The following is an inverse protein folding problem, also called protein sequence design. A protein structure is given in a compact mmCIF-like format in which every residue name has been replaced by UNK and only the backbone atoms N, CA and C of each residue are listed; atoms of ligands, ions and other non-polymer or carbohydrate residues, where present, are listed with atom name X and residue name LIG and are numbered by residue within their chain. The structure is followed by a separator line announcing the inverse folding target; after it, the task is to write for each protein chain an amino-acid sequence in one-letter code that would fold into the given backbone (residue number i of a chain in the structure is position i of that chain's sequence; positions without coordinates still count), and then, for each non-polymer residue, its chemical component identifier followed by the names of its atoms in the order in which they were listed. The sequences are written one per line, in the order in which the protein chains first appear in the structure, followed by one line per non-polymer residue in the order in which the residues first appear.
data_IF_797526424970
#
_entry.id   IF_797526424970
#
_cell.length_a   1.000
_cell.length_b   1.000
_cell.length_c   1.000
_cell.angle_alpha   90.00
_cell.angle_beta   90.00
_cell.angle_gamma   90.00
#
_symmetry.space_group_name_H-M   'P 1'
#
loop_
_entity.id
_entity.type
_entity.pdbx_description
1 polymer ?
#
# COMPACT_ATOMS: atom_id res chain seq x y z
N UNK A 1 -28.16 5.62 -30.62
CA UNK A 1 -27.98 4.77 -29.53
C UNK A 1 -26.93 5.58 -29.00
N UNK A 2 -27.01 5.82 -27.46
CA UNK A 2 -25.66 6.47 -26.67
C UNK A 2 -24.35 5.42 -26.31
N UNK A 3 -23.64 5.43 -26.69
CA UNK A 3 -22.58 4.38 -26.29
C UNK A 3 -22.87 4.48 -24.46
N UNK A 4 -22.97 3.01 -23.81
CA UNK A 4 -22.77 3.13 -22.66
C UNK A 4 -21.67 3.41 -22.05
N UNK A 5 -21.80 4.33 -21.22
CA UNK A 5 -20.92 4.90 -20.19
C UNK A 5 -20.83 4.13 -19.11
N UNK A 6 -20.21 2.62 -19.01
CA UNK A 6 -19.82 1.91 -18.08
C UNK A 6 -18.58 2.53 -17.50
N UNK A 7 -18.04 2.97 -16.62
CA UNK A 7 -16.71 3.00 -16.57
C UNK A 7 -15.22 2.30 -16.70
N UNK A 8 -14.58 2.56 -17.47
CA UNK A 8 -13.51 1.01 -18.02
C UNK A 8 -13.01 0.44 -16.51
N UNK A 9 -13.27 -1.27 -17.31
CA UNK A 9 -12.46 -2.19 -15.72
C UNK A 9 -11.44 -1.82 -15.54
N UNK A 10 -11.29 -1.81 -14.34
CA UNK A 10 -9.82 -1.61 -13.50
C UNK A 10 -8.61 -2.72 -14.39
N UNK A 11 -7.95 -2.04 -15.08
CA UNK A 11 -6.75 -2.72 -15.42
C UNK A 11 -5.87 -3.73 -14.39
N UNK A 12 -5.79 -4.68 -14.55
CA UNK A 12 -4.97 -5.71 -13.24
C UNK A 12 -3.56 -5.91 -13.84
N UNK A 13 -2.67 -5.56 -13.15
CA UNK A 13 -0.94 -6.02 -13.36
C UNK A 13 -0.83 -6.64 -12.44
N UNK A 14 0.73 -7.73 -13.32
CA UNK A 14 1.17 -8.86 -12.54
C UNK A 14 2.84 -7.89 -12.26
N UNK A 15 2.44 -8.10 -10.91
CA UNK A 15 4.17 -7.66 -10.55
C UNK A 15 4.85 -8.56 -10.17
N UNK A 16 6.16 -8.65 -10.05
CA UNK A 16 6.96 -9.79 -9.76
C UNK A 16 7.61 -9.20 -8.66
N UNK A 17 7.52 -9.69 -7.42
CA UNK A 17 8.27 -9.28 -6.17
C UNK A 17 9.00 -10.32 -5.53
N UNK A 18 9.99 -9.70 -5.62
CA UNK A 18 11.27 -10.79 -4.95
C UNK A 18 11.06 -12.35 -5.75
N UNK A 19 11.07 -12.42 -7.05
CA UNK A 19 10.74 -13.74 -7.99
C UNK A 19 9.46 -14.19 -7.71
N UNK A 20 8.75 -13.75 -6.92
CA UNK A 20 6.77 -14.13 -6.66
C UNK A 20 5.78 -13.42 -7.95
N UNK A 21 4.94 -13.59 -8.07
CA UNK A 21 4.12 -12.88 -8.80
C UNK A 21 2.92 -12.36 -8.13
N UNK A 22 2.25 -11.31 -7.95
CA UNK A 22 1.34 -10.85 -7.49
C UNK A 22 0.16 -10.00 -8.50
N UNK A 23 -0.50 -10.29 -8.34
CA UNK A 23 -1.80 -9.60 -8.77
C UNK A 23 -2.23 -8.09 -8.19
N UNK A 24 -2.07 -7.05 -8.99
CA UNK A 24 -2.40 -6.07 -8.38
C UNK A 24 -3.41 -4.97 -8.90
N UNK A 25 -4.59 -4.91 -8.65
CA UNK A 25 -5.37 -3.56 -9.27
C UNK A 25 -4.99 -2.55 -9.03
N UNK A 26 -5.05 -1.46 -10.83
CA UNK A 26 -5.13 -0.55 -10.93
C UNK A 26 -6.29 0.05 -9.98
N UNK A 27 -5.87 1.19 -9.06
CA UNK A 27 -6.39 1.85 -8.00
C UNK A 27 -5.92 2.92 -8.57
N UNK A 28 -6.70 3.99 -8.98
CA UNK A 28 -6.54 5.94 -8.88
C UNK A 28 -6.80 5.92 -7.32
N UNK A 29 -6.26 6.38 -6.55
CA UNK A 29 -6.41 7.34 -4.93
C UNK A 29 -7.39 7.99 -5.14
N UNK A 30 -8.70 7.45 -4.71
CA UNK A 30 -9.77 8.28 -4.67
C UNK A 30 -9.47 8.90 -3.40
N UNK A 31 -9.78 10.14 -3.53
CA UNK A 31 -9.28 11.21 -2.92
C UNK A 31 -10.88 11.44 -1.86
N UNK A 32 -11.42 11.11 -2.64
CA UNK A 32 -13.38 10.84 -2.14
C UNK A 32 -13.08 9.83 -0.82
N UNK A 33 -12.41 8.78 -0.50
CA UNK A 33 -12.50 7.63 0.59
C UNK A 33 -11.40 8.34 1.49
N UNK A 34 -10.78 9.38 1.18
CA UNK A 34 -9.35 9.88 2.42
C UNK A 34 -9.56 11.45 2.24
N UNK A 35 -11.20 12.13 2.17
CA UNK A 35 -10.93 13.29 1.76
C UNK A 35 -11.59 13.48 3.10
N UNK A 36 -11.27 14.74 3.68
CA UNK A 36 -11.61 15.64 4.26
C UNK A 36 -12.75 15.76 4.36
N UNK A 37 -13.40 16.46 5.46
CA UNK A 37 -15.17 17.08 4.88
C UNK A 37 -14.95 17.88 5.10
N UNK A 38 -13.93 18.91 3.56
CA UNK A 38 -14.26 20.46 3.51
C UNK A 38 -13.50 20.19 1.88
N UNK A 39 -12.88 19.46 1.22
CA UNK A 39 -12.59 19.58 -0.05
C UNK A 39 -13.92 19.48 -0.61
N UNK A 40 -14.39 20.61 -1.77
CA UNK A 40 -15.44 21.23 -2.96
C UNK A 40 -15.87 19.43 -3.31
N UNK A 41 -16.69 19.09 -3.92
CA UNK A 41 -17.26 17.10 -4.00
C UNK A 41 -16.29 17.07 -5.76
N UNK A 42 -15.35 18.17 -6.10
CA UNK A 42 -14.35 17.22 -7.34
C UNK A 42 -13.51 18.51 -7.48
N UNK A 43 -11.89 17.95 -6.71
CA UNK A 43 -10.45 18.35 -6.96
C UNK A 43 -10.40 18.45 -8.11
N UNK A 44 -9.48 19.37 -8.53
CA UNK A 44 -8.90 19.64 -10.08
C UNK A 44 -7.59 18.29 -10.06
N UNK A 45 -7.29 18.30 -11.16
CA UNK A 45 -6.31 17.23 -11.68
C UNK A 45 -5.12 17.98 -11.17
N UNK A 46 -4.66 19.33 -11.13
CA UNK A 46 -3.78 19.70 -10.30
C UNK A 46 -3.79 19.78 -8.72
N UNK A 47 -5.33 19.94 -8.27
CA UNK A 47 -5.04 19.71 -6.56
C UNK A 47 -5.00 18.26 -6.07
N UNK A 48 -5.47 17.39 -7.12
CA UNK A 48 -5.24 15.78 -7.41
C UNK A 48 -3.35 15.61 -7.40
N UNK A 49 -2.98 16.25 -8.13
CA UNK A 49 -1.25 16.10 -8.31
C UNK A 49 -0.35 16.79 -7.44
N UNK A 50 -0.79 17.67 -6.71
CA UNK A 50 -0.17 18.33 -5.24
C UNK A 50 -0.73 17.86 -4.09
N UNK A 51 -2.00 17.03 -3.96
CA UNK A 51 -2.45 16.32 -2.98
C UNK A 51 -1.38 15.18 -2.68
N UNK A 52 0.02 14.63 -2.99
CA UNK A 52 0.02 13.75 -2.38
C UNK A 52 0.40 13.80 -0.66
N UNK A 53 -0.71 13.28 -0.01
CA UNK A 53 -0.94 12.88 1.06
C UNK A 53 0.15 12.70 2.20
N UNK A 54 0.76 14.08 2.67
CA UNK A 54 1.77 13.41 3.21
C UNK A 54 1.12 12.30 4.34
N UNK A 55 1.18 11.30 4.62
CA UNK A 55 0.80 10.40 5.78
C UNK A 55 1.65 10.52 6.71
N UNK A 56 1.59 10.77 8.03
CA UNK A 56 2.32 10.88 9.37
C UNK A 56 2.87 9.51 9.61
N UNK A 57 3.52 9.66 10.23
CA UNK A 57 4.49 8.18 10.80
C UNK A 57 4.41 8.44 12.53
N UNK A 58 4.13 9.72 13.04
CA UNK A 58 4.92 9.93 14.10
C UNK A 58 3.90 11.01 14.89
N UNK A 59 3.98 11.33 16.47
CA UNK A 59 2.93 12.65 16.66
C UNK A 59 4.29 13.59 16.60
N UNK A 60 5.51 13.63 16.24
CA UNK A 60 6.06 14.83 16.19
C UNK A 60 5.43 15.51 14.16
N UNK A 61 5.31 14.16 13.58
CA UNK A 61 5.07 14.59 11.74
C UNK A 61 3.69 15.29 12.10
N UNK A 62 2.77 14.74 12.69
CA UNK A 62 1.46 15.68 12.89
C UNK A 62 1.85 17.24 13.03
N UNK A 63 2.66 16.88 14.12
CA UNK A 63 2.45 18.63 14.43
C UNK A 63 3.55 19.36 13.83
N UNK A 64 4.39 19.14 13.33
CA UNK A 64 5.35 19.65 12.17
C UNK A 64 4.50 20.02 10.76
N UNK A 65 3.50 19.24 10.40
CA UNK A 65 3.32 19.33 8.96
C UNK A 65 2.02 19.92 9.02
N UNK A 66 1.65 20.13 10.54
CA UNK A 66 0.11 20.69 10.70
C UNK A 66 -1.18 19.82 10.21
N UNK A 67 -0.82 18.12 10.39
CA UNK A 67 -1.70 17.17 9.42
C UNK A 67 -3.15 16.97 10.36
N UNK A 68 -2.98 17.06 11.53
CA UNK A 68 -4.02 16.62 12.91
C UNK A 68 -5.15 16.11 11.71
N UNK A 69 -5.54 16.97 11.01
CA UNK A 69 -7.12 16.73 10.46
C UNK A 69 -6.80 15.46 9.53
N UNK A 70 -5.85 15.33 8.52
CA UNK A 70 -5.30 14.69 7.94
C UNK A 70 -5.03 13.00 8.66
N UNK A 71 -4.42 13.09 9.01
CA UNK A 71 -3.95 11.64 10.54
C UNK A 71 -5.34 11.40 10.93
N UNK A 72 -6.42 12.18 11.92
CA UNK A 72 -7.49 11.62 12.06
C UNK A 72 -8.47 11.05 11.09
N UNK A 73 -8.47 11.67 9.95
CA UNK A 73 -9.51 11.15 8.50
C UNK A 73 -8.85 9.58 8.58
N UNK A 74 -7.68 9.75 8.12
CA UNK A 74 -6.43 7.97 7.55
C UNK A 74 -7.12 7.24 9.14
N UNK A 75 -7.01 7.47 10.09
CA UNK A 75 -6.93 6.64 11.31
C UNK A 75 -8.32 6.01 11.03
N UNK A 76 -9.53 6.98 10.86
CA UNK A 76 -11.08 6.03 10.69
C UNK A 76 -11.01 4.79 9.59
N UNK A 77 -10.08 4.92 8.86
CA UNK A 77 -10.31 3.88 7.76
C UNK A 77 -10.07 2.60 7.91
N UNK A 78 -11.58 1.70 7.52
CA UNK A 78 -11.22 0.26 7.95
C UNK A 78 -11.84 -0.36 6.93
N UNK A 79 -11.03 -2.12 6.08
CA UNK A 79 -11.67 -2.72 5.76
C UNK A 79 -12.93 -3.50 6.53
N UNK A 80 -13.55 -3.06 6.45
CA UNK A 80 -15.14 -3.27 6.96
C UNK A 80 -15.63 -5.10 7.00
N UNK A 81 -15.44 -5.75 5.88
CA UNK A 81 -15.38 -7.35 6.03
C UNK A 81 -14.29 -8.01 7.10
N UNK A 82 -13.29 -7.15 7.14
CA UNK A 82 -11.79 -8.01 7.86
C UNK A 82 -12.11 -7.51 9.38
N UNK A 83 -12.96 -6.47 9.61
CA UNK A 83 -13.36 -6.20 11.39
C UNK A 83 -13.68 -7.19 12.33
N UNK A 84 -13.14 -7.93 12.86
CA UNK A 84 -13.26 -8.94 14.17
C UNK A 84 -13.40 -8.63 14.88
N UNK A 85 -15.05 -9.21 15.51
CA UNK A 85 -15.99 -9.16 16.48
C UNK A 85 -15.92 -10.05 17.77
N UNK A 86 -15.62 -10.08 18.62
CA UNK A 86 -15.67 -10.92 19.77
C UNK A 86 -17.33 -10.94 20.33
N UNK A 87 -16.83 -12.68 20.11
CA UNK A 87 -18.14 -13.71 20.91
C UNK A 87 -18.16 -13.80 22.50
N UNK A 88 -19.58 -13.55 23.09
CA UNK A 88 -19.18 -14.10 24.51
C UNK A 88 -19.12 -15.48 24.34
N UNK A 89 -18.74 -15.99 25.66
CA UNK A 89 -18.66 -17.27 25.48
C UNK A 89 -17.63 -18.32 24.52
N UNK A 90 -17.24 -17.82 23.48
CA UNK A 90 -16.50 -18.77 22.31
C UNK A 90 -14.52 -18.22 22.62
N UNK A 91 -14.06 -19.13 22.11
CA UNK A 91 -12.10 -18.24 22.16
C UNK A 91 -12.24 -17.88 20.56
N UNK A 92 -13.17 -17.90 19.92
CA UNK A 92 -13.66 -17.48 18.65
C UNK A 92 -14.08 -15.86 18.20
N UNK A 93 -13.13 -15.19 17.35
CA UNK A 93 -13.47 -13.74 17.11
C UNK A 93 -14.07 -14.03 15.62
N UNK A 94 -15.14 -13.45 15.28
CA UNK A 94 -15.97 -13.86 13.78
C UNK A 94 -15.70 -12.57 13.44
N UNK A 95 -14.77 -12.66 11.96
CA UNK A 95 -15.22 -11.30 11.17
C UNK A 95 -16.46 -10.67 10.59
N UNK A 96 -16.90 -9.64 10.24
CA UNK A 96 -18.00 -8.93 10.14
C UNK A 96 -18.58 -9.73 8.73
N UNK A 97 -17.97 -9.88 8.49
CA UNK A 97 -18.27 -10.96 6.89
C UNK A 97 -18.89 -12.01 7.41
N UNK A 98 -17.90 -13.02 7.93
CA UNK A 98 -18.81 -14.29 8.73
C UNK A 98 -19.74 -13.90 9.59
N UNK A 99 -19.78 -12.55 10.15
CA UNK A 99 -20.96 -12.59 11.17
C UNK A 99 -22.50 -12.70 10.23
N UNK A 100 -22.09 -11.38 9.38
CA UNK A 100 -23.23 -11.22 7.92
C UNK A 100 -24.05 -12.35 7.73
N UNK A 101 -22.68 -13.23 6.81
CA UNK A 101 -23.31 -14.42 6.21
C UNK A 101 -24.18 -15.21 7.95
N UNK A 102 -23.68 -15.50 8.49
CA UNK A 102 -24.16 -16.14 9.69
C UNK A 102 -25.68 -15.97 9.81
N UNK A 103 -25.73 -14.26 10.26
CA UNK A 103 -27.16 -13.89 10.01
C UNK A 103 -28.12 -13.99 9.10
N UNK A 104 -27.58 -13.70 8.09
CA UNK A 104 -28.30 -14.35 6.78
C UNK A 104 -28.62 -15.26 6.87
N UNK A 105 -27.87 -15.97 6.86
CA UNK A 105 -28.37 -17.76 7.55
C UNK A 105 -29.21 -18.11 8.48
N UNK A 106 -29.40 -17.39 9.36
CA UNK A 106 -30.19 -17.84 10.65
C UNK A 106 -31.92 -16.68 10.53
N UNK A 107 -31.34 -16.07 9.86
CA UNK A 107 -32.88 -14.76 9.93
C UNK A 107 -33.19 -14.78 8.35
N UNK A 108 -33.17 -16.06 7.13
CA UNK A 108 -32.75 -15.63 6.05
C UNK A 108 -34.97 -15.60 5.53
N UNK A 109 -35.90 -16.51 6.30
CA UNK A 109 -36.66 -16.23 5.95
C UNK A 109 -38.38 -14.65 6.81
N UNK A 110 -37.06 -14.43 7.82
CA UNK A 110 -37.76 -13.51 9.02
C UNK A 110 -37.35 -11.71 8.36
N UNK A 111 -36.52 -11.73 7.97
CA UNK A 111 -35.48 -10.39 8.08
C UNK A 111 -35.08 -9.86 6.40
N UNK A 112 -35.01 -8.92 5.86
CA UNK A 112 -34.26 -8.39 5.02
C UNK A 112 -32.57 -8.35 5.39
N UNK A 113 -31.73 -8.12 4.67
CA UNK A 113 -30.07 -8.45 5.44
C UNK A 113 -29.82 -7.11 6.62
N UNK A 114 -29.87 -6.39 6.37
CA UNK A 114 -29.73 -5.22 7.38
C UNK A 114 -30.47 -5.67 8.90
N UNK A 115 -31.67 -5.65 9.04
CA UNK A 115 -32.66 -6.07 10.02
C UNK A 115 -32.09 -7.70 10.16
N UNK A 116 -31.88 -8.73 9.67
CA UNK A 116 -30.94 -10.20 10.14
C UNK A 116 -29.66 -9.42 10.39
N UNK A 117 -29.30 -8.69 10.67
CA UNK A 117 -27.62 -8.43 11.25
C UNK A 117 -27.88 -8.29 12.55
N UNK A 118 -29.18 -7.05 12.93
CA UNK A 118 -29.10 -6.72 14.14
C UNK A 118 -29.70 -7.54 14.93
N UNK A 119 -30.88 -8.47 14.20
CA UNK A 119 -31.64 -9.46 14.85
C UNK A 119 -30.28 -10.15 15.70
N UNK A 120 -29.76 -10.64 14.67
CA UNK A 120 -28.36 -11.54 15.82
C UNK A 120 -27.38 -11.12 16.23
N UNK A 121 -26.60 -9.89 16.04
CA UNK A 121 -26.27 -9.39 17.34
C UNK A 121 -26.90 -9.25 18.88
N UNK A 122 -28.44 -8.36 18.15
CA UNK A 122 -29.37 -8.48 19.51
C UNK A 122 -29.31 -10.19 20.28
N UNK A 123 -29.50 -10.82 19.33
CA UNK A 123 -29.98 -12.00 20.19
C UNK A 123 -28.46 -12.42 20.67
N UNK A 124 -27.52 -12.63 20.53
CA UNK A 124 -26.46 -13.45 20.80
C UNK A 124 -25.57 -12.55 21.70
N UNK A 125 -25.49 -11.25 21.23
CA UNK A 125 -24.63 -10.05 22.21
C UNK A 125 -24.70 -9.39 23.00
N UNK A 126 -26.10 -8.91 22.50
CA UNK A 126 -27.28 -7.95 23.63
C UNK A 126 -27.07 -6.74 23.13
N UNK A 127 -26.55 -6.33 22.01
CA UNK A 127 -26.76 -4.99 21.28
C UNK A 127 -26.69 -4.68 19.94
N UNK A 128 -27.11 -3.57 19.79
CA UNK A 128 -27.83 -3.66 18.11
C UNK A 128 -26.20 -3.47 17.25
N UNK A 129 -26.69 -4.02 15.94
CA UNK A 129 -25.17 -4.19 15.01
C UNK A 129 -24.31 -3.43 14.95
N UNK A 130 -25.31 -1.75 15.21
CA UNK A 130 -24.64 -0.57 14.76
C UNK A 130 -23.28 -0.29 15.65
N UNK A 131 -23.75 -0.53 17.17
CA UNK A 131 -22.92 -0.37 18.16
C UNK A 131 -22.15 -1.15 18.46
N UNK A 132 -22.46 -2.39 18.30
CA UNK A 132 -21.04 -3.61 18.28
C UNK A 132 -19.93 -2.95 17.14
N UNK A 133 -20.53 -2.60 15.77
CA UNK A 133 -19.22 -2.30 14.96
C UNK A 133 -18.79 -0.90 15.35
N UNK A 134 -19.47 0.12 15.75
CA UNK A 134 -18.64 1.01 16.42
C UNK A 134 -18.06 1.39 17.67
N UNK A 135 -17.98 0.21 18.90
CA UNK A 135 -17.84 0.10 19.76
C UNK A 135 -16.54 -0.91 19.35
N UNK A 136 -16.31 -1.67 18.34
CA UNK A 136 -15.14 -2.25 18.34
C UNK A 136 -14.18 -1.43 17.80
N UNK A 137 -14.53 -0.44 16.57
CA UNK A 137 -13.95 0.13 15.56
C UNK A 137 -13.44 1.30 17.06
N UNK A 138 -14.22 2.03 17.56
CA UNK A 138 -13.32 2.43 18.96
C UNK A 138 -12.12 2.04 19.60
N UNK A 139 -12.22 0.94 20.26
CA UNK A 139 -11.89 -0.11 20.44
C UNK A 139 -10.03 0.31 20.06
N UNK A 140 -10.31 -0.58 18.71
CA UNK A 140 -9.56 -0.45 17.52
C UNK A 140 -8.55 1.01 17.77
N UNK A 141 -9.11 1.83 17.41
CA UNK A 141 -8.64 3.13 17.12
C UNK A 141 -7.76 3.46 18.61
N UNK A 142 -8.22 3.31 19.98
CA UNK A 142 -7.61 3.67 20.86
C UNK A 142 -6.17 2.66 20.78
N UNK A 143 -6.12 1.80 20.55
CA UNK A 143 -5.06 0.61 20.67
C UNK A 143 -4.41 0.89 19.39
N UNK A 144 -4.67 1.93 18.64
CA UNK A 144 -4.19 1.86 17.36
C UNK A 144 -3.46 3.36 17.46
N UNK A 145 -3.82 4.43 18.52
CA UNK A 145 -3.70 5.92 18.52
C UNK A 145 -2.16 5.52 19.87
N UNK A 146 -2.62 4.62 21.12
CA UNK A 146 -1.70 4.02 22.07
C UNK A 146 -0.15 3.63 21.61
N UNK A 147 -0.49 2.52 20.64
CA UNK A 147 0.67 2.41 19.26
C UNK A 147 1.72 3.75 18.83
N UNK A 148 0.63 4.41 18.31
CA UNK A 148 1.22 5.50 17.15
C UNK A 148 1.95 6.97 18.09
N UNK A 149 1.45 6.86 19.21
CA UNK A 149 2.42 7.96 20.62
C UNK A 149 3.39 7.43 20.42
N UNK A 150 4.18 6.01 20.29
CA UNK A 150 5.51 5.75 20.61
C UNK A 150 6.60 5.65 19.14
N UNK A 151 5.59 6.06 17.95
CA UNK A 151 6.95 5.94 17.15
C UNK A 151 7.49 7.57 17.39
N UNK A 152 8.76 7.41 17.23
CA UNK A 152 9.54 8.51 16.94
C UNK A 152 10.48 8.42 15.61
N UNK A 153 10.94 9.40 15.43
CA UNK A 153 11.76 9.64 14.12
C UNK A 153 13.62 9.06 14.41
N UNK A 154 13.59 8.37 13.55
CA UNK A 154 15.19 8.09 14.04
C UNK A 154 16.12 8.72 13.92
N UNK A 155 17.09 9.31 14.58
CA UNK A 155 17.89 10.41 14.46
C UNK A 155 19.02 9.88 13.37
N UNK A 156 19.04 11.34 12.39
CA UNK A 156 19.69 10.72 11.08
C UNK A 156 21.50 10.12 11.25
N UNK A 157 21.98 9.70 13.01
CA UNK A 157 23.02 9.52 13.10
C UNK A 157 23.00 8.12 14.05
N UNK A 158 22.22 7.32 13.44
CA UNK A 158 21.61 6.48 14.31
C UNK A 158 22.64 4.80 13.99
N UNK A 159 22.51 4.19 14.51
CA UNK A 159 23.45 2.75 14.00
C UNK A 159 22.12 2.45 12.99
N UNK A 160 21.45 2.14 13.44
CA UNK A 160 20.86 1.64 12.05
C UNK A 160 20.74 2.06 10.66
N UNK A 161 20.88 4.10 10.72
CA UNK A 161 20.90 4.61 9.64
C UNK A 161 22.42 4.19 9.19
N UNK A 162 23.42 4.07 9.70
CA UNK A 162 24.60 3.72 9.27
C UNK A 162 25.23 2.26 9.01
N UNK A 163 24.55 1.15 9.97
CA UNK A 163 24.57 -0.14 9.31
C UNK A 163 24.14 -0.50 7.86
N UNK A 164 23.26 0.30 7.07
CA UNK A 164 22.86 0.43 5.83
C UNK A 164 23.47 1.27 4.76
N UNK A 165 24.75 2.03 5.30
CA UNK A 165 26.17 1.96 3.96
C UNK A 165 25.13 3.07 2.93
N UNK A 166 25.60 2.51 1.54
CA UNK A 166 25.16 3.30 0.54
C UNK A 166 24.03 3.06 0.40
N UNK A 167 23.12 2.13 0.96
CA UNK A 167 21.93 1.94 0.90
C UNK A 167 20.69 2.70 1.36
N UNK A 168 21.36 3.87 2.64
CA UNK A 168 20.67 4.20 3.32
C UNK A 168 19.52 5.94 2.93
N UNK A 169 20.47 6.13 1.55
CA UNK A 169 19.48 6.71 1.05
C UNK A 169 18.14 6.55 0.06
N UNK A 170 17.65 4.69 -0.13
CA UNK A 170 16.99 4.53 -0.95
C UNK A 170 15.84 4.99 0.03
N UNK A 171 15.37 5.29 0.98
CA UNK A 171 13.95 5.35 1.89
C UNK A 171 13.73 6.89 1.89
N UNK A 172 13.06 7.54 1.00
CA UNK A 172 12.49 8.93 1.14
C UNK A 172 11.79 9.65 1.90
N UNK A 173 11.25 8.93 3.28
CA UNK A 173 11.10 9.41 4.63
C UNK A 173 11.96 9.00 5.26
N UNK A 174 11.73 10.10 6.28
CA UNK A 174 12.51 9.73 7.37
C UNK A 174 12.34 8.80 8.08
N UNK A 175 13.46 8.34 8.47
CA UNK A 175 13.21 6.66 9.28
C UNK A 175 12.73 6.81 10.55
N UNK A 176 12.02 5.81 10.88
CA UNK A 176 10.77 6.15 11.86
C UNK A 176 11.12 4.56 12.68
N UNK A 177 11.23 4.93 14.17
CA UNK A 177 11.23 4.05 15.17
C UNK A 177 10.28 3.25 16.01
N UNK A 178 9.93 2.30 16.24
CA UNK A 178 8.89 1.86 17.07
C UNK A 178 9.33 0.86 18.10
N UNK A 179 8.50 1.04 19.30
CA UNK A 179 8.94 -0.59 20.07
C UNK A 179 8.70 -1.87 19.24
N UNK A 180 8.63 -2.57 19.35
CA UNK A 180 8.33 -4.10 19.29
C UNK A 180 6.77 -4.54 19.53
N UNK A 181 6.68 -4.05 20.82
CA UNK A 181 5.00 -3.86 21.09
C UNK A 181 3.88 -3.06 19.78
N UNK A 182 4.28 -1.81 19.82
CA UNK A 182 3.69 -0.95 18.54
C UNK A 182 3.71 -2.16 17.23
N UNK A 183 4.61 -2.31 17.17
CA UNK A 183 5.06 -3.21 16.03
C UNK A 183 3.78 -4.26 16.00
N UNK A 184 4.07 -5.14 16.55
CA UNK A 184 3.06 -6.27 16.85
C UNK A 184 1.44 -5.46 17.08
N UNK A 185 1.37 -4.67 17.51
CA UNK A 185 -0.23 -4.05 17.68
C UNK A 185 -0.07 -3.61 15.93
N UNK A 186 0.46 -2.73 15.69
CA UNK A 186 0.33 -2.60 13.99
C UNK A 186 -0.21 -4.00 13.35
N UNK A 187 0.64 -5.06 13.71
CA UNK A 187 0.69 -6.11 12.64
C UNK A 187 -1.22 -6.95 13.06
N UNK A 188 -1.22 -6.77 14.30
CA UNK A 188 -2.80 -6.93 15.05
C UNK A 188 -3.57 -6.34 14.29
N UNK A 189 -3.70 -5.05 14.05
CA UNK A 189 -4.96 -4.08 14.04
C UNK A 189 -4.78 -4.29 12.40
N UNK A 190 -4.05 -4.10 11.53
CA UNK A 190 -3.87 -4.36 10.10
C UNK A 190 -4.49 -5.87 9.81
N UNK A 191 -4.73 -6.88 10.57
CA UNK A 191 -5.58 -7.87 10.55
C UNK A 191 -6.92 -7.93 10.49
N UNK A 192 -7.45 -6.89 11.57
CA UNK A 192 -8.62 -6.96 11.67
C UNK A 192 -9.19 -5.37 10.74
N UNK A 193 -8.04 -5.30 9.44
CA UNK A 193 -8.88 -4.18 8.89
C UNK A 193 -8.91 -2.85 8.93
N UNK A 194 -7.95 -2.98 10.39
CA UNK A 194 -7.58 -1.22 10.24
C UNK A 194 -6.64 -1.04 9.13
N UNK A 195 -6.91 0.24 8.11
CA UNK A 195 -6.55 0.31 6.64
C UNK A 195 -4.59 1.48 7.16
N UNK A 196 -5.03 1.97 8.37
CA UNK A 196 -3.69 2.47 8.13
C UNK A 196 -2.26 1.74 9.06
N UNK A 197 -3.09 0.98 10.21
CA UNK A 197 -1.73 -0.30 10.44
C UNK A 197 -1.28 -0.79 9.49
N UNK A 198 -2.50 -1.07 8.48
CA UNK A 198 -1.44 -1.68 7.44
C UNK A 198 -0.43 -1.42 6.70
N UNK A 199 -0.53 0.25 6.32
CA UNK A 199 0.11 0.56 5.85
C UNK A 199 2.18 0.96 7.15
N UNK A 200 1.52 1.40 8.68
CA UNK A 200 2.45 1.29 9.32
C UNK A 200 3.31 -0.12 9.27
N UNK A 201 2.65 -0.66 9.83
CA UNK A 201 3.14 -2.13 10.03
C UNK A 201 4.08 -2.53 8.48
N UNK A 202 3.44 -2.41 7.54
CA UNK A 202 4.54 -2.24 5.98
C UNK A 202 5.74 -1.73 5.90
N UNK A 203 5.49 -0.45 6.45
CA UNK A 203 6.67 0.42 7.02
C UNK A 203 7.68 0.52 7.49
N UNK A 204 7.28 -0.16 8.95
CA UNK A 204 7.97 -0.14 10.04
C UNK A 204 9.30 -1.59 9.76
N UNK A 205 8.04 -2.56 8.81
CA UNK A 205 9.18 -4.17 8.68
C UNK A 205 9.87 -3.38 7.38
N UNK A 206 9.40 -2.67 6.95
CA UNK A 206 10.52 -2.16 5.67
C UNK A 206 11.54 -1.61 5.74
N UNK A 207 11.55 -1.17 7.36
CA UNK A 207 13.19 -0.12 8.11
C UNK A 207 14.18 -0.97 8.99
N UNK A 208 14.54 -0.55 9.18
CA UNK A 208 16.05 -0.83 9.97
C UNK A 208 15.22 -1.89 11.33
N UNK A 209 13.98 -1.02 12.18
CA UNK A 209 13.24 -1.25 13.12
C UNK A 209 12.64 -2.58 12.81
N UNK A 210 12.61 -3.27 11.87
CA UNK A 210 11.66 -4.19 11.32
C UNK A 210 12.51 -4.90 10.85
N UNK A 211 13.75 -4.84 10.52
CA UNK A 211 14.93 -5.66 10.38
C UNK A 211 14.59 -6.10 8.75
N UNK A 212 13.94 -4.97 8.05
CA UNK A 212 14.34 -5.32 6.33
C UNK A 212 13.14 -6.74 6.19
N UNK A 213 11.74 -6.96 7.04
CA UNK A 213 11.31 -7.92 6.82
C UNK A 213 10.85 -8.12 5.80
N UNK A 214 10.75 -9.34 4.87
CA UNK A 214 10.05 -9.92 3.57
C UNK A 214 8.34 -9.18 3.95
N UNK A 215 8.13 -9.59 4.99
CA UNK A 215 6.61 -9.76 5.67
C UNK A 215 5.83 -8.33 5.02
N UNK A 216 7.11 -7.58 4.95
CA UNK A 216 6.22 -6.00 4.85
C UNK A 216 5.48 -5.96 3.49
N UNK A 217 5.86 -6.62 2.49
CA UNK A 217 5.08 -6.93 1.16
C UNK A 217 3.71 -7.01 1.56
N UNK A 218 3.12 -8.14 2.12
CA UNK A 218 1.79 -8.69 2.49
C UNK A 218 1.26 -7.01 3.12
N UNK A 219 1.52 -6.44 4.31
CA UNK A 219 0.74 -5.63 4.45
C UNK A 219 1.31 -4.36 3.38
N UNK A 220 2.08 -3.88 3.08
CA UNK A 220 1.75 -2.50 2.14
C UNK A 220 0.89 -3.39 0.89
N UNK A 221 0.64 -4.26 0.58
CA UNK A 221 -0.41 -4.74 -0.71
C UNK A 221 -2.08 -4.63 -0.05
N UNK A 222 -1.40 -4.86 1.59
CA UNK A 222 -2.72 -4.80 1.94
C UNK A 222 -3.32 -3.39 2.10
N UNK A 223 -2.36 -2.58 2.16
CA UNK A 223 -2.91 -1.02 2.61
C UNK A 223 -2.97 -0.38 1.10
N UNK A 224 -2.61 -0.93 -0.03
CA UNK A 224 -2.73 -0.37 -1.60
C UNK A 224 -4.12 -1.43 -1.96
N UNK A 225 -4.57 -2.25 -1.28
CA UNK A 225 -5.67 -2.82 -1.84
C UNK A 225 -6.86 -2.03 -1.15
N UNK A 226 -6.26 -1.47 0.20
CA UNK A 226 -7.08 -0.67 0.73
C UNK A 226 -7.24 1.10 0.40
N UNK A 227 -6.13 0.79 -1.24
CA UNK A 227 -6.17 2.27 -1.63
C UNK A 227 -5.30 3.68 -0.54
N UNK A 228 -4.22 3.26 -0.12
CA UNK A 228 -3.38 3.57 0.63
C UNK A 228 -2.52 4.42 -0.49
N UNK A 229 -1.78 5.91 -0.64
CA UNK A 229 -1.49 6.40 -1.61
C UNK A 229 -0.04 6.07 -1.50
N UNK A 230 0.38 5.86 -0.53
CA UNK A 230 2.37 5.83 -0.09
C UNK A 230 2.70 4.26 -0.24
N UNK A 231 1.36 3.37 0.03
CA UNK A 231 1.78 1.85 -0.50
C UNK A 231 2.99 1.09 -1.42
N UNK A 232 2.66 1.18 -2.40
CA UNK A 232 3.37 1.02 -3.03
C UNK A 232 4.62 1.80 -3.54
N UNK A 233 5.01 2.84 -3.04
CA UNK A 233 5.97 3.82 -3.06
C UNK A 233 7.10 3.14 -2.27
N UNK A 234 6.43 3.11 -1.11
CA UNK A 234 7.31 2.40 0.32
C UNK A 234 8.23 0.72 -0.18
N UNK A 235 6.87 -0.12 -0.63
CA UNK A 235 6.94 -1.19 -1.32
C UNK A 235 8.55 -1.09 -2.18
N UNK A 236 8.18 0.16 -3.10
CA UNK A 236 9.10 -0.02 -4.31
C UNK A 236 10.62 0.52 -3.90
N UNK A 237 10.39 1.62 -2.59
CA UNK A 237 12.03 1.80 -2.59
C UNK A 237 12.40 0.20 -1.47
N UNK A 238 11.76 -0.09 -0.77
CA UNK A 238 11.84 -1.75 -0.07
C UNK A 238 12.90 -3.04 -0.94
N UNK A 239 12.06 -2.57 -2.38
CA UNK A 239 12.59 -3.52 -3.34
C UNK A 239 13.41 -3.33 -3.91
N UNK A 240 13.77 -1.29 -4.09
CA UNK A 240 15.12 -1.49 -4.64
C UNK A 240 16.03 -1.48 -3.76
N UNK A 241 15.90 -1.07 -2.17
CA UNK A 241 16.61 -1.91 -0.65
C UNK A 241 17.42 -3.02 -0.93
N UNK A 242 16.65 -4.20 -1.54
CA UNK A 242 16.69 -5.55 -2.01
C UNK A 242 17.14 -5.94 -3.37
N UNK A 243 17.57 -5.02 -3.76
CA UNK A 243 18.30 -5.23 -5.19
C UNK A 243 17.21 -5.98 -6.26
N UNK A 244 16.22 -5.68 -6.27
CA UNK A 244 14.58 -6.40 -7.05
C UNK A 244 14.38 -4.97 -7.40
N UNK A 245 15.13 -5.10 -8.69
CA UNK A 245 14.83 -3.48 -9.85
C UNK A 245 14.02 -3.67 -10.54
N UNK A 246 13.67 -5.04 -11.03
CA UNK A 246 12.35 -4.90 -11.95
C UNK A 246 10.68 -5.02 -11.19
N UNK A 247 10.99 -5.35 -9.94
CA UNK A 247 9.73 -5.39 -8.69
C UNK A 247 9.52 -3.66 -8.16
N UNK A 248 10.62 -3.15 -8.47
CA UNK A 248 10.82 -1.70 -7.65
C UNK A 248 10.62 -0.82 -8.76
N UNK A 249 10.77 -0.91 -10.08
CA UNK A 249 10.63 -0.40 -11.12
C UNK A 249 8.88 -0.23 -11.36
N UNK A 250 8.35 -1.60 -11.27
CA UNK A 250 6.49 -1.59 -11.87
C UNK A 250 5.91 -1.05 -10.06
N UNK A 251 6.21 -1.21 -9.85
CA UNK A 251 5.96 -0.44 -7.98
C UNK A 251 5.66 0.79 -8.12
N UNK A 252 6.66 1.32 -8.65
CA UNK A 252 7.27 2.76 -8.61
C UNK A 252 6.44 3.63 -9.38
N UNK A 253 6.05 2.51 -10.73
CA UNK A 253 5.31 3.14 -12.38
C UNK A 253 3.53 3.24 -11.90
N UNK A 254 3.24 2.26 -10.87
CA UNK A 254 1.69 2.02 -10.35
C UNK A 254 1.60 2.88 -9.22
N UNK A 255 2.87 3.26 -8.43
CA UNK A 255 2.80 4.60 -7.65
C UNK A 255 2.46 5.66 -8.17
N UNK A 256 2.91 6.37 -8.87
CA UNK A 256 3.20 7.37 -10.01
C UNK A 256 1.85 7.16 -11.08
N UNK A 257 1.47 6.40 -11.23
CA UNK A 257 0.01 6.50 -11.76
C UNK A 257 -0.97 6.27 -11.00
N UNK A 258 -0.98 6.11 -9.72
CA UNK A 258 -1.77 6.30 -8.46
C UNK A 258 -1.85 7.45 -8.04
N UNK A 259 -1.02 8.57 -8.25
CA UNK A 259 -0.67 10.53 -7.99
C UNK A 259 0.90 10.50 -7.20
N UNK A 260 1.45 9.28 -6.65
CA UNK A 260 3.08 9.35 -5.68
C UNK A 260 3.88 9.41 -6.68
N UNK A 261 4.35 11.06 -7.02
CA UNK A 261 5.23 11.40 -8.15
C UNK A 261 6.82 11.30 -7.31
N UNK A 262 6.82 11.30 -5.93
CA UNK A 262 8.07 11.11 -5.51
C UNK A 262 8.94 9.26 -5.81
N UNK A 263 8.02 8.53 -5.96
CA UNK A 263 8.41 7.27 -6.57
C UNK A 263 9.33 7.50 -7.88
N UNK A 264 9.08 8.52 -8.63
CA UNK A 264 10.12 8.60 -9.77
C UNK A 264 11.81 8.28 -9.01
N UNK A 265 11.96 8.77 -8.35
CA UNK A 265 13.08 8.88 -7.28
C UNK A 265 13.66 7.22 -8.10
N UNK A 266 12.82 6.44 -7.14
CA UNK A 266 13.41 5.09 -7.44
C UNK A 266 13.66 5.00 -8.62
N UNK A 267 12.79 5.10 -9.87
CA UNK A 267 12.61 4.74 -11.43
C UNK A 267 13.94 5.37 -11.97
N UNK A 268 14.27 6.82 -10.88
CA UNK A 268 16.13 6.87 -11.48
C UNK A 268 17.00 6.20 -10.85
N UNK A 269 16.89 5.80 -9.47
CA UNK A 269 17.78 5.08 -8.85
C UNK A 269 18.46 4.02 -9.40
N UNK A 270 17.09 3.15 -9.95
CA UNK A 270 16.98 1.68 -10.56
C UNK A 270 17.81 1.85 -11.83
N UNK A 271 16.86 3.16 -12.83
CA UNK A 271 17.96 2.74 -14.37
C UNK A 271 19.71 3.52 -14.26
N UNK A 272 20.10 4.49 -12.64
CA UNK A 272 20.99 4.84 -12.79
C UNK A 272 21.86 3.50 -12.31
N UNK A 273 21.46 2.71 -11.25
CA UNK A 273 22.68 1.60 -10.91
C UNK A 273 22.38 0.35 -12.03
N UNK A 274 21.39 0.48 -12.86
CA UNK A 274 21.12 -0.62 -13.89
C UNK A 274 22.22 -0.28 -15.30
N UNK A 275 22.17 1.22 -15.58
CA UNK A 275 23.07 1.23 -16.25
C UNK A 275 24.56 1.39 -16.61
N UNK A 276 25.16 0.70 -15.22
CA UNK A 276 26.40 1.01 -15.20
C UNK A 276 26.92 -0.48 -14.40
N UNK A 277 25.29 -1.97 -14.69
CA UNK A 277 25.88 -3.25 -14.19
C UNK A 277 26.21 -3.80 -15.40
N UNK A 278 27.17 -4.89 -15.59
CA UNK A 278 27.24 -5.39 -17.08
C UNK A 278 26.25 -7.01 -16.44
N UNK A 279 25.59 -7.54 -17.47
CA UNK A 279 24.68 -8.59 -17.01
C UNK A 279 25.26 -9.66 -18.18
N UNK A 280 26.01 -11.02 -18.10
CA UNK A 280 26.26 -12.25 -18.92
C UNK A 280 25.04 -12.89 -19.14
N UNK A 281 23.97 -13.06 -20.21
CA UNK A 281 23.38 -13.50 -21.00
C UNK A 281 23.94 -14.99 -21.96
N UNK A 282 23.21 -15.98 -22.41
CA UNK A 282 23.99 -17.06 -23.58
C UNK A 282 24.15 -15.97 -24.40
N UNK A 283 23.11 -15.44 -25.13
CA UNK A 283 23.36 -14.48 -26.36
C UNK A 283 24.31 -13.53 -26.14
N UNK A 284 24.97 -13.32 -25.39
CA UNK A 284 26.81 -11.94 -25.20
C UNK A 284 26.62 -11.40 -23.70
N UNK A 285 27.42 -10.02 -23.69
CA UNK A 285 27.31 -9.19 -22.25
C UNK A 285 26.28 -8.14 -23.20
N UNK A 286 25.12 -7.74 -21.87
CA UNK A 286 24.38 -6.62 -22.27
C UNK A 286 24.58 -5.64 -21.00
N UNK A 287 24.20 -4.35 -20.96
CA UNK A 287 23.58 -3.83 -20.10
C UNK A 287 22.05 -4.15 -18.89
N UNK A 288 22.69 -3.70 -17.44
CA UNK A 288 21.25 -4.11 -16.94
C UNK A 288 20.47 -3.15 -17.13
N UNK A 289 20.23 -2.21 -17.65
CA UNK A 289 18.73 -1.53 -18.12
C UNK A 289 18.32 -1.98 -19.12
N UNK A 290 19.18 -2.85 -19.85
CA UNK A 290 18.55 -3.43 -21.26
C UNK A 290 17.87 -4.40 -20.83
N UNK A 291 18.23 -5.31 -19.98
CA UNK A 291 17.45 -6.59 -19.51
C UNK A 291 16.19 -5.76 -18.82
N UNK A 292 16.31 -4.85 -17.60
CA UNK A 292 15.01 -4.70 -16.87
C UNK A 292 14.20 -3.77 -18.27
N UNK A 293 14.08 -2.88 -18.91
CA UNK A 293 13.51 -2.57 -19.92
C UNK A 293 12.72 -3.71 -20.95
N UNK A 294 13.60 -4.85 -21.21
CA UNK A 294 13.13 -6.32 -21.61
C UNK A 294 11.94 -6.82 -20.92
N UNK A 295 12.45 -7.43 -19.19
CA UNK A 295 11.27 -7.29 -18.82
C UNK A 295 10.00 -6.54 -18.49
N UNK A 296 10.08 -5.30 -18.36
CA UNK A 296 9.08 -4.64 -18.04
C UNK A 296 8.18 -4.21 -19.26
N UNK A 297 8.80 -4.58 -20.90
CA UNK A 297 7.78 -5.29 -21.65
C UNK A 297 7.33 -6.13 -21.91
N UNK A 298 7.71 -7.91 -21.18
CA UNK A 298 7.21 -8.58 -21.07
C UNK A 298 6.20 -8.92 -20.22
N UNK A 299 6.41 -7.80 -19.01
CA UNK A 299 5.07 -8.05 -18.35
C UNK A 299 4.07 -6.95 -18.33
N UNK A 300 4.00 -5.89 -19.47
CA UNK A 300 2.99 -5.42 -19.93
C UNK A 300 2.96 -3.90 -19.55
N UNK A 301 4.57 -3.63 -18.90
CA UNK A 301 4.40 -2.24 -18.50
C UNK A 301 5.05 -0.92 -19.00
N UNK A 302 5.10 -1.23 -20.24
CA UNK A 302 5.52 -0.34 -21.25
C UNK A 302 4.75 1.42 -21.14
N UNK A 303 3.66 0.91 -21.33
CA UNK A 303 2.49 1.96 -21.74
C UNK A 303 3.05 2.73 -20.46
N UNK A 304 2.88 2.18 -19.21
CA UNK A 304 3.14 3.12 -18.00
C UNK A 304 4.39 4.09 -17.97
N UNK A 305 5.82 3.44 -18.21
CA UNK A 305 6.93 3.77 -18.83
C UNK A 305 7.21 4.83 -19.26
N UNK A 306 6.11 4.83 -20.58
CA UNK A 306 6.58 5.85 -21.63
C UNK A 306 5.54 7.04 -21.39
N UNK A 307 4.43 6.76 -20.58
CA UNK A 307 3.90 7.65 -20.02
C UNK A 307 4.31 8.30 -18.82
N UNK A 308 4.51 7.84 -17.86
CA UNK A 308 5.28 8.36 -17.02
C UNK A 308 6.74 8.86 -16.98
N UNK A 309 7.90 8.45 -17.85
CA UNK A 309 9.02 8.24 -17.63
C UNK A 309 9.64 8.14 -19.30
N UNK A 310 8.81 9.48 -20.23
CA UNK A 310 9.08 9.09 -21.78
C UNK A 310 10.52 9.38 -21.79
N UNK A 311 11.43 9.58 -21.18
CA UNK A 311 13.36 9.99 -21.17
C UNK A 311 13.83 8.74 -20.95
N UNK A 312 13.24 8.14 -19.80
CA UNK A 312 13.85 6.29 -19.99
C UNK A 312 13.01 5.62 -20.86
N UNK A 313 12.28 5.44 -21.59
CA UNK A 313 11.53 4.49 -22.31
C UNK A 313 12.06 4.44 -23.67
N UNK A 314 12.56 3.05 -24.36
CA UNK A 314 13.15 3.23 -25.29
C UNK A 314 12.34 3.40 -26.69
N UNK A 315 12.52 3.84 -27.50
CA UNK A 315 11.32 4.06 -28.40
C UNK A 315 11.36 2.65 -28.85
N UNK A 316 10.20 2.90 -30.16
CA UNK A 316 9.17 2.36 -30.55
C UNK A 316 10.64 0.58 -31.34
N UNK A 317 11.45 1.46 -31.88
CA UNK A 317 12.75 0.83 -32.63
C UNK A 317 13.69 0.00 -31.83
N UNK A 318 13.80 0.88 -30.56
CA UNK A 318 14.70 0.35 -29.55
C UNK A 318 13.97 -0.91 -28.58
N UNK A 319 12.67 -0.97 -29.02
CA UNK A 319 12.10 -1.84 -28.08
C UNK A 319 12.04 -3.08 -29.36
N UNK A 320 11.82 -3.23 -30.37
CA UNK A 320 11.60 -4.12 -31.15
C UNK A 320 13.23 -4.89 -31.72
N UNK A 321 13.94 -3.88 -31.30
CA UNK A 321 15.63 -4.26 -31.52
C UNK A 321 15.78 -5.37 -30.21
N UNK A 322 15.59 -4.89 -28.83
CA UNK A 322 15.58 -5.93 -27.85
C UNK A 322 15.24 -7.14 -27.71
N UNK A 323 13.79 -7.50 -28.30
CA UNK A 323 13.32 -8.09 -28.62
C UNK A 323 13.96 -9.25 -29.07
N UNK A 324 14.62 -8.93 -30.55
CA UNK A 324 15.50 -9.76 -31.22
C UNK A 324 16.63 -9.97 -31.07
N UNK A 325 17.01 -9.42 -29.82
CA UNK A 325 18.41 -9.44 -29.10
C UNK A 325 18.46 -10.85 -27.92
N UNK A 326 17.08 -10.46 -27.44
CA UNK A 326 16.93 -11.63 -26.46
C UNK A 326 16.21 -12.96 -26.59
N UNK A 327 15.52 -13.48 -27.81
CA UNK A 327 14.88 -14.11 -28.26
C UNK A 327 15.68 -14.98 -29.37
N UNK A 328 17.19 -14.56 -29.35
CA UNK A 328 17.84 -16.17 -29.80
C UNK A 328 19.06 -16.61 -29.12
#
# INVERSE_FOLDING_TARGET
MKPSNLPPKPKEYSLLLLGKPYAVRKKVFDRKEFLLPGAGKNPTRAEAKNAAVHTPVTEMDVLIFGSEKVFNDISLAFDAPKLTIAMPGAPDTLSLKDLQARAIEEFALEAKANKAYDLFTVKHLKQHYSDVVDKTKKALLVRFRDAFSQNEFEPPLSPAKQGMGHKADVFSHNLVWAPESSIATYKALARQGHVYSQYLAGLLLAMPVGGHSPSCISYLLMAHKNKHPKALGVLAEYLLFRDDYLGAVQCALLSIEGGNRDAYRVIKHTFGINSQLVVNLPSGMTFGTVVLLHDLHETGFDSLLQEHCPDLAPSKAVSETLLRQFLR
#
